data_IF_869676459953
#
_entry.id   IF_869676459953
#
_cell.length_a   1.000
_cell.length_b   1.000
_cell.length_c   1.000
_cell.angle_alpha   90.00
_cell.angle_beta   90.00
_cell.angle_gamma   90.00
#
_symmetry.space_group_name_H-M   'P 1'
#
loop_
_entity.id
_entity.type
_entity.pdbx_description
1 polymer ?
#
# COMPACT_ATOMS: atom_id res chain seq x y z
N UNK A 1 -4.49 -29.75 29.66
CA UNK A 1 -5.89 -29.37 28.79
C UNK A 1 -6.44 -28.16 29.02
N UNK A 2 -6.07 -26.95 27.91
CA UNK A 2 -6.30 -25.53 28.19
C UNK A 2 -7.15 -25.18 27.33
N UNK A 3 -8.31 -25.16 26.96
CA UNK A 3 -9.49 -24.39 26.07
C UNK A 3 -8.55 -23.03 25.04
N UNK A 4 -8.63 -23.66 24.13
CA UNK A 4 -8.29 -22.33 22.64
C UNK A 4 -9.62 -22.05 22.87
N UNK A 5 -9.57 -20.66 23.24
CA UNK A 5 -11.13 -19.86 23.24
C UNK A 5 -10.58 -19.10 21.61
N UNK A 6 -11.27 -19.61 20.44
CA UNK A 6 -11.71 -19.13 19.15
C UNK A 6 -11.67 -17.78 19.33
N UNK A 7 -11.53 -16.57 18.99
CA UNK A 7 -11.57 -15.52 18.68
C UNK A 7 -12.23 -15.18 17.57
N UNK A 8 -13.30 -14.91 17.18
CA UNK A 8 -14.31 -14.58 15.89
C UNK A 8 -14.01 -13.26 15.59
N UNK A 9 -13.37 -13.44 14.42
CA UNK A 9 -13.10 -12.05 13.85
C UNK A 9 -13.92 -11.97 12.53
N UNK A 10 -15.55 -11.98 12.23
CA UNK A 10 -15.82 -11.68 11.18
C UNK A 10 -16.31 -10.21 11.34
N UNK A 11 -15.75 -9.57 11.00
CA UNK A 11 -15.96 -7.83 10.31
C UNK A 11 -17.19 -8.13 9.57
N UNK A 12 -18.31 -8.47 9.21
CA UNK A 12 -19.30 -8.01 8.71
C UNK A 12 -19.36 -6.93 8.03
N UNK A 13 -19.25 -5.75 6.72
CA UNK A 13 -19.51 -4.39 6.68
C UNK A 13 -20.92 -4.77 6.70
N UNK A 14 -21.48 -3.98 7.70
CA UNK A 14 -22.80 -3.17 7.86
C UNK A 14 -23.24 -2.57 6.45
N UNK A 15 -24.40 -3.22 6.31
CA UNK A 15 -24.86 -2.89 4.95
C UNK A 15 -25.55 -1.98 5.25
N UNK A 16 -26.66 -1.09 6.37
CA UNK A 16 -26.90 -0.24 7.36
C UNK A 16 -26.02 1.40 7.09
N UNK A 17 -24.86 0.87 7.52
CA UNK A 17 -23.86 1.98 8.08
C UNK A 17 -23.69 3.02 6.66
N UNK A 18 -23.70 1.87 5.58
CA UNK A 18 -23.75 2.59 4.16
C UNK A 18 -24.95 3.23 3.55
N UNK A 19 -25.91 3.10 3.86
CA UNK A 19 -26.96 3.71 3.54
C UNK A 19 -27.13 4.57 4.50
N UNK A 20 -27.11 4.72 5.45
CA UNK A 20 -27.55 6.35 6.17
C UNK A 20 -26.28 6.89 5.65
N UNK A 21 -24.78 6.71 5.65
CA UNK A 21 -23.54 7.78 5.08
C UNK A 21 -24.20 8.10 3.92
N UNK A 22 -25.02 7.78 2.77
CA UNK A 22 -24.91 8.07 1.57
C UNK A 22 -26.65 8.61 1.79
N UNK A 23 -27.28 8.47 2.91
CA UNK A 23 -28.54 9.53 2.57
C UNK A 23 -28.34 10.84 3.37
N UNK A 24 -27.05 11.04 4.45
CA UNK A 24 -26.67 12.01 4.77
C UNK A 24 -25.69 12.92 4.16
N UNK A 25 -25.29 12.27 2.90
CA UNK A 25 -24.23 12.81 1.93
C UNK A 25 -25.41 13.45 1.00
N UNK A 26 -26.86 12.33 0.98
CA UNK A 26 -27.56 13.40 -0.26
C UNK A 26 -28.21 14.52 -0.30
N UNK A 27 -28.24 14.63 1.71
CA UNK A 27 -28.85 15.35 2.43
C UNK A 27 -28.18 16.80 1.98
N UNK A 28 -26.82 16.82 2.05
CA UNK A 28 -25.96 18.02 2.50
C UNK A 28 -25.98 18.47 0.87
N UNK A 29 -26.52 17.49 -0.27
CA UNK A 29 -26.02 18.13 -1.58
C UNK A 29 -24.77 17.46 -2.36
N UNK A 30 -24.06 16.59 -1.58
CA UNK A 30 -22.60 16.30 -1.61
C UNK A 30 -22.77 15.01 -2.95
N UNK A 31 -22.56 15.20 -3.92
CA UNK A 31 -22.57 14.46 -4.90
C UNK A 31 -21.46 12.95 -4.76
N UNK A 32 -22.20 12.20 -3.70
CA UNK A 32 -21.53 10.85 -3.79
C UNK A 32 -21.07 10.14 -4.92
N UNK A 33 -19.62 10.01 -4.66
CA UNK A 33 -18.88 9.01 -6.42
C UNK A 33 -19.85 7.94 -5.81
N UNK A 34 -20.38 7.67 -7.22
CA UNK A 34 -21.14 6.15 -6.92
C UNK A 34 -20.21 5.15 -6.52
N UNK A 35 -20.65 4.64 -5.40
CA UNK A 35 -19.90 3.16 -4.67
C UNK A 35 -19.64 2.19 -5.54
N UNK A 36 -18.34 1.43 -5.81
CA UNK A 36 -17.93 0.73 -6.74
C UNK A 36 -18.93 -0.55 -6.24
N UNK A 37 -19.49 -1.25 -7.91
CA UNK A 37 -19.99 -2.88 -7.03
C UNK A 37 -19.41 -3.95 -6.37
N UNK A 38 -19.13 -4.32 -5.49
CA UNK A 38 -18.66 -5.49 -4.57
C UNK A 38 -18.03 -6.04 -5.68
N UNK A 39 -19.00 -7.08 -6.44
CA UNK A 39 -18.11 -7.62 -7.36
C UNK A 39 -17.02 -6.94 -8.52
N UNK A 40 -16.95 -5.83 -8.39
CA UNK A 40 -15.85 -4.97 -8.95
C UNK A 40 -14.73 -4.98 -8.20
N UNK A 41 -15.07 -5.11 -6.94
CA UNK A 41 -13.40 -5.35 -5.53
C UNK A 41 -12.91 -6.66 -5.97
N UNK A 42 -14.03 -7.60 -5.86
CA UNK A 42 -13.54 -9.16 -5.95
C UNK A 42 -12.70 -9.13 -7.53
N UNK A 43 -12.87 -8.85 -8.31
CA UNK A 43 -12.48 -8.86 -9.82
C UNK A 43 -10.62 -8.34 -9.31
N UNK A 44 -11.04 -7.12 -9.41
CA UNK A 44 -9.39 -6.39 -8.70
C UNK A 44 -8.51 -7.32 -7.69
N UNK A 45 -9.45 -7.61 -6.71
CA UNK A 45 -8.59 -8.52 -5.94
C UNK A 45 -7.98 -9.93 -6.43
N UNK A 46 -8.63 -10.50 -7.55
CA UNK A 46 -8.74 -12.03 -8.22
C UNK A 46 -7.51 -11.34 -9.15
N UNK A 47 -7.08 -10.17 -9.84
CA UNK A 47 -6.38 -9.93 -10.37
C UNK A 47 -4.89 -9.75 -9.40
N UNK A 48 -4.85 -9.01 -8.38
CA UNK A 48 -3.88 -8.67 -7.49
C UNK A 48 -3.14 -9.89 -6.88
N UNK A 49 -4.13 -11.53 -6.83
CA UNK A 49 -3.65 -12.41 -6.12
C UNK A 49 -2.95 -13.49 -7.63
N UNK A 50 -3.56 -12.92 -8.63
CA UNK A 50 -2.73 -13.65 -10.16
C UNK A 50 -1.72 -13.43 -10.24
N UNK A 51 -1.70 -11.84 -9.90
CA UNK A 51 -0.20 -11.12 -9.98
C UNK A 51 0.91 -12.08 -9.43
N UNK A 52 0.56 -12.35 -8.06
CA UNK A 52 1.50 -12.51 -7.08
C UNK A 52 1.85 -14.38 -7.29
N UNK A 53 0.90 -15.10 -7.71
CA UNK A 53 0.94 -16.52 -8.06
C UNK A 53 2.01 -16.51 -9.68
N UNK A 54 1.53 -15.37 -10.18
CA UNK A 54 2.11 -15.38 -11.79
C UNK A 54 3.76 -14.93 -10.99
N UNK A 55 4.01 -13.79 -10.60
CA UNK A 55 5.19 -13.47 -10.12
C UNK A 55 6.35 -14.77 -9.31
N UNK A 56 5.50 -15.21 -8.28
CA UNK A 56 6.07 -16.63 -6.94
C UNK A 56 6.21 -17.92 -7.96
N UNK A 57 5.33 -18.13 -8.45
CA UNK A 57 5.36 -19.82 -8.96
C UNK A 57 5.11 -20.02 -10.26
N UNK A 58 5.54 -18.98 -11.32
CA UNK A 58 5.64 -19.30 -12.75
C UNK A 58 7.24 -18.10 -12.77
N UNK A 59 7.12 -17.03 -12.79
CA UNK A 59 8.55 -16.53 -13.16
C UNK A 59 9.14 -16.21 -12.35
N UNK A 60 9.27 -17.17 -11.02
CA UNK A 60 10.39 -17.14 -9.98
C UNK A 60 10.51 -15.59 -9.79
N UNK A 61 10.72 -14.15 -9.91
CA UNK A 61 10.44 -13.35 -9.34
C UNK A 61 10.98 -12.48 -8.19
N UNK A 62 10.12 -13.07 -6.61
CA UNK A 62 10.01 -12.92 -5.47
C UNK A 62 8.97 -13.80 -4.67
N UNK A 63 8.82 -13.03 -3.97
CA UNK A 63 7.53 -13.40 -3.21
C UNK A 63 6.43 -13.73 -3.95
N UNK A 64 5.08 -14.14 -3.18
CA UNK A 64 3.27 -14.25 -3.79
C UNK A 64 3.03 -12.82 -3.57
N UNK A 65 3.42 -11.52 -3.63
CA UNK A 65 3.11 -10.46 -3.30
C UNK A 65 2.79 -9.62 -4.72
N UNK A 66 1.38 -9.17 -5.30
CA UNK A 66 0.95 -8.56 -6.23
C UNK A 66 0.13 -7.51 -6.08
N UNK A 67 -0.31 -6.77 -6.93
CA UNK A 67 -0.99 -5.19 -6.75
C UNK A 67 -1.68 -4.82 -7.98
N UNK A 68 -2.52 -4.29 -8.17
CA UNK A 68 -3.03 -3.77 -8.88
C UNK A 68 -3.58 -1.65 -8.33
N UNK A 69 -3.22 -1.12 -9.02
CA UNK A 69 -3.72 0.69 -8.75
C UNK A 69 -4.86 0.59 -9.70
N UNK A 70 -6.06 1.09 -8.95
CA UNK A 70 -7.27 1.12 -9.81
C UNK A 70 -7.97 2.62 -9.78
N UNK A 71 -7.89 3.10 -10.43
CA UNK A 71 -9.15 4.20 -11.20
C UNK A 71 -10.06 4.96 -11.63
N UNK A 72 -11.17 5.02 -10.76
CA UNK A 72 -12.57 5.23 -11.52
C UNK A 72 -12.87 3.69 -12.13
N UNK A 73 -12.68 1.96 -11.70
CA UNK A 73 -13.26 1.33 -12.22
C UNK A 73 -12.15 0.65 -13.26
N UNK A 74 -11.35 1.13 -13.64
CA UNK A 74 -10.15 0.87 -14.91
C UNK A 74 -8.43 0.39 -13.34
N UNK A 75 -7.50 -0.61 -14.27
CA UNK A 75 -6.68 -1.01 -13.77
C UNK A 75 -5.67 0.31 -14.33
N UNK A 76 -5.20 1.18 -13.51
CA UNK A 76 -4.18 1.96 -13.97
C UNK A 76 -2.40 1.43 -13.83
N UNK A 77 -2.61 0.42 -12.94
CA UNK A 77 -1.28 0.28 -12.73
C UNK A 77 -0.72 -1.13 -12.14
N UNK A 78 -0.39 -2.46 -12.43
CA UNK A 78 -0.04 -3.25 -12.34
C UNK A 78 1.56 -3.95 -11.85
N UNK A 79 1.67 -5.12 -10.76
CA UNK A 79 3.01 -4.97 -10.06
C UNK A 79 3.05 -6.86 -9.53
N UNK A 80 3.57 -6.85 -9.54
CA UNK A 80 4.12 -8.36 -8.68
C UNK A 80 5.54 -7.99 -8.16
N UNK A 81 5.97 -8.84 -7.02
CA UNK A 81 7.29 -8.67 -6.44
C UNK A 81 8.67 -9.65 -7.51
N UNK A 82 9.45 -8.14 -7.77
CA UNK A 82 10.59 -8.69 -8.42
C UNK A 82 12.00 -8.57 -7.59
N UNK A 83 11.60 -8.43 -6.16
CA UNK A 83 13.08 -8.29 -6.26
C UNK A 83 14.23 -9.27 -6.39
N UNK A 84 13.77 -10.41 -6.18
CA UNK A 84 14.83 -10.85 -6.65
C UNK A 84 15.39 -10.98 -8.13
N UNK A 85 14.46 -11.14 -9.18
CA UNK A 85 14.78 -10.87 -10.73
C UNK A 85 15.54 -9.53 -11.08
N UNK A 86 15.28 -8.57 -10.06
CA UNK A 86 15.34 -7.19 -10.00
C UNK A 86 16.75 -6.79 -9.80
N UNK A 87 16.96 -7.39 -8.88
CA UNK A 87 18.13 -7.14 -7.62
C UNK A 87 17.73 -5.91 -6.88
N UNK A 88 16.40 -5.03 -6.92
CA UNK A 88 15.82 -4.34 -6.10
C UNK A 88 14.74 -4.75 -4.74
N UNK A 89 15.63 -4.60 -3.81
CA UNK A 89 14.96 -5.10 -2.84
C UNK A 89 13.51 -4.08 -2.63
N UNK A 90 13.47 -2.68 -2.93
CA UNK A 90 11.97 -1.70 -3.16
C UNK A 90 10.96 -2.56 -3.93
N UNK A 91 11.00 -3.16 -4.89
CA UNK A 91 10.69 -3.64 -5.97
C UNK A 91 9.42 -4.75 -5.41
N UNK A 92 8.63 -4.15 -4.30
CA UNK A 92 7.29 -5.14 -4.11
C UNK A 92 6.18 -5.11 -5.12
N UNK A 93 5.16 -5.80 -5.22
CA UNK A 93 4.32 -5.65 -6.01
C UNK A 93 3.93 -4.31 -5.96
N UNK A 94 3.38 -3.56 -5.02
CA UNK A 94 2.65 -2.37 -4.67
C UNK A 94 3.08 -1.77 -5.27
N UNK A 95 5.00 -1.42 -4.81
CA UNK A 95 5.18 -0.47 -5.43
C UNK A 95 5.77 -0.03 -6.76
N UNK A 96 5.90 -1.51 -7.37
CA UNK A 96 5.87 -1.95 -8.69
C UNK A 96 4.36 -1.35 -9.50
N UNK A 97 3.31 -1.88 -8.85
CA UNK A 97 2.05 -1.13 -9.04
C UNK A 97 1.97 0.45 -9.23
N UNK A 98 2.54 0.57 -8.12
CA UNK A 98 2.50 2.70 -8.00
C UNK A 98 3.19 2.87 -8.95
N UNK A 99 4.73 2.64 -9.27
CA UNK A 99 5.56 3.56 -10.33
C UNK A 99 4.68 3.53 -11.79
N UNK A 100 4.14 1.64 -11.77
CA UNK A 100 3.46 1.80 -13.18
C UNK A 100 2.11 3.09 -13.35
N UNK A 101 1.52 2.92 -12.09
CA UNK A 101 0.12 3.99 -12.19
C UNK A 101 0.56 5.36 -12.15
N UNK A 102 1.84 5.79 -11.57
CA UNK A 102 2.24 7.55 -11.37
C UNK A 102 2.81 7.62 -12.98
N UNK A 103 3.74 6.48 -13.56
CA UNK A 103 3.79 6.72 -15.07
C UNK A 103 2.81 6.39 -16.32
N UNK A 104 1.72 5.76 -16.22
CA UNK A 104 0.89 5.74 -16.59
C UNK A 104 -0.46 7.13 -16.63
N UNK A 105 -0.52 7.52 -15.76
CA UNK A 105 -1.34 8.96 -15.16
C UNK A 105 -0.40 10.29 -15.07
N UNK A 106 1.02 9.83 -15.44
CA UNK A 106 1.75 11.17 -16.23
C UNK A 106 2.08 12.65 -14.13
N UNK A 107 1.38 11.43 -13.35
CA UNK A 107 1.56 12.49 -11.97
C UNK A 107 1.95 10.90 -10.77
N UNK A 108 2.91 11.84 -9.58
CA UNK A 108 2.54 11.32 -8.67
C UNK A 108 1.48 11.30 -7.64
N UNK A 109 0.50 12.09 -7.76
CA UNK A 109 -0.76 12.12 -7.05
C UNK A 109 -1.41 11.32 -7.34
N UNK A 110 -1.73 9.58 -6.82
CA UNK A 110 -2.95 9.28 -7.39
C UNK A 110 -4.26 9.06 -6.48
N UNK A 111 -4.35 10.61 -5.76
CA UNK A 111 -5.63 10.75 -5.19
C UNK A 111 -7.08 10.25 -5.93
N UNK A 112 -8.13 9.76 -5.53
CA UNK A 112 -9.14 9.05 -6.03
C UNK A 112 -8.81 7.74 -6.34
N UNK A 113 -7.53 7.04 -6.70
CA UNK A 113 -7.11 5.56 -6.30
C UNK A 113 -7.45 4.38 -5.26
N UNK A 114 -7.84 3.40 -5.97
CA UNK A 114 -7.52 2.59 -4.69
C UNK A 114 -6.67 1.11 -5.28
N UNK A 115 -6.16 0.95 -4.13
CA UNK A 115 -4.57 -0.07 -4.05
C UNK A 115 -5.36 -1.48 -3.84
N UNK A 116 -5.30 -2.75 -4.33
CA UNK A 116 -5.47 -3.72 -4.01
C UNK A 116 -4.19 -4.92 -4.48
N UNK A 117 -4.11 -5.14 -3.13
CA UNK A 117 -2.87 -6.21 -2.72
C UNK A 117 -3.13 -7.36 -2.68
N UNK A 118 -2.26 -8.52 -2.88
CA UNK A 118 -2.66 -10.19 -2.61
C UNK A 118 -2.66 -10.49 -1.01
N UNK A 119 -1.43 -9.43 -0.61
CA UNK A 119 -0.76 -9.14 1.30
C UNK A 119 -1.19 -7.89 1.68
N UNK A 120 -1.21 -8.11 3.10
CA UNK A 120 -1.20 -6.99 3.41
C UNK A 120 -0.23 -6.30 3.28
N UNK A 121 0.10 -4.72 3.39
CA UNK A 121 1.53 -4.00 3.09
C UNK A 121 2.57 -3.55 4.01
N UNK A 122 3.65 -3.97 3.98
CA UNK A 122 4.90 -3.48 4.73
C UNK A 122 4.52 -1.97 4.92
N UNK A 123 5.63 -1.90 6.07
CA UNK A 123 6.02 -0.51 6.30
C UNK A 123 6.19 0.16 5.23
N UNK A 124 6.77 -0.15 4.02
CA UNK A 124 7.83 0.56 2.85
C UNK A 124 6.10 0.42 2.28
N UNK A 125 5.65 -0.29 1.78
CA UNK A 125 4.38 -0.24 0.92
C UNK A 125 3.73 0.45 0.88
N UNK A 126 2.81 0.54 2.32
CA UNK A 126 2.31 1.89 3.53
C UNK A 126 2.84 2.81 2.93
N UNK A 127 3.94 3.17 3.67
CA UNK A 127 4.33 4.46 3.03
C UNK A 127 4.55 4.79 1.57
N UNK A 128 5.26 4.44 0.98
CA UNK A 128 4.93 4.64 -0.55
C UNK A 128 3.49 5.17 -0.79
N UNK A 129 2.29 4.82 -0.34
CA UNK A 129 0.94 4.50 -0.69
C UNK A 129 -0.04 5.67 -0.19
N UNK A 130 0.98 5.95 1.13
CA UNK A 130 0.34 7.02 1.66
C UNK A 130 0.88 8.06 1.14
N UNK A 131 2.60 8.35 0.11
CA UNK A 131 2.84 9.51 -0.19
C UNK A 131 2.17 9.62 -1.92
N UNK A 132 1.76 8.40 -2.48
CA UNK A 132 0.88 8.76 -3.23
C UNK A 132 0.01 8.78 -2.99
N UNK A 133 -0.62 9.54 -2.04
CA UNK A 133 -2.05 9.78 -1.87
C UNK A 133 -3.15 8.58 -2.09
N UNK A 134 -2.94 7.77 -2.04
CA UNK A 134 -3.67 6.47 -2.44
C UNK A 134 -4.99 6.10 -0.85
N UNK A 135 -6.16 6.81 -1.73
CA UNK A 135 -7.82 6.77 -0.54
C UNK A 135 -8.01 5.63 -0.06
N UNK A 136 -7.50 4.51 -0.46
CA UNK A 136 -8.03 3.43 0.23
C UNK A 136 -6.93 2.32 -0.30
N UNK A 137 -7.25 0.98 0.69
CA UNK A 137 -6.27 -0.32 0.46
C UNK A 137 -6.80 -1.34 0.44
N UNK A 138 -6.77 -2.33 -0.39
CA UNK A 138 -7.78 -3.40 -0.03
C UNK A 138 -6.56 -4.91 -0.04
N UNK A 139 -6.96 -5.63 0.77
CA UNK A 139 -5.61 -7.21 0.96
C UNK A 139 -6.25 -8.56 1.04
N UNK A 140 -5.78 -9.28 0.94
CA UNK A 140 -6.14 -10.35 0.95
C UNK A 140 -5.54 -11.33 2.07
N UNK A 141 -4.25 -11.60 1.78
CA UNK A 141 -3.50 -12.35 3.10
C UNK A 141 -3.28 -11.67 4.12
N UNK A 142 -3.21 -11.65 5.20
CA UNK A 142 -2.67 -10.95 6.66
C UNK A 142 -1.44 -11.14 6.46
N UNK A 143 -0.48 -10.11 7.74
CA UNK A 143 0.80 -10.28 7.91
C UNK A 143 1.01 -12.28 8.35
N UNK A 144 0.38 -12.82 9.22
CA UNK A 144 0.44 -13.67 9.84
C UNK A 144 0.55 -14.88 8.83
N UNK A 145 -0.44 -14.75 7.89
CA UNK A 145 -0.05 -15.20 6.60
C UNK A 145 0.97 -15.77 6.17
N UNK A 146 1.50 -14.50 6.08
CA UNK A 146 2.92 -14.12 4.96
C UNK A 146 3.90 -14.77 5.88
N UNK A 147 4.01 -14.70 7.33
CA UNK A 147 5.19 -15.38 8.12
C UNK A 147 4.98 -16.90 8.19
N UNK A 148 3.38 -17.04 8.68
CA UNK A 148 3.56 -19.01 8.31
C UNK A 148 3.64 -19.31 7.19
N UNK A 149 3.59 -19.13 6.26
CA UNK A 149 3.62 -19.81 4.69
C UNK A 149 4.83 -19.35 4.14
N UNK A 150 5.41 -18.27 4.21
CA UNK A 150 6.63 -17.42 3.60
C UNK A 150 7.68 -17.43 3.96
N UNK A 151 7.96 -17.06 5.38
CA UNK A 151 8.44 -17.03 5.89
C UNK A 151 9.26 -15.50 6.59
N UNK A 152 7.95 -14.38 5.39
CA UNK A 152 7.97 -13.06 5.75
C UNK A 152 7.56 -12.49 7.07
N UNK A 153 8.56 -11.75 7.74
CA UNK A 153 8.31 -11.53 9.34
C UNK A 153 8.07 -9.47 9.24
N UNK A 154 7.27 -9.25 8.72
CA UNK A 154 7.17 -7.52 8.33
C UNK A 154 7.22 -7.00 10.18
N UNK A 155 7.18 -7.84 11.24
CA UNK A 155 7.13 -7.52 12.43
C UNK A 155 8.35 -6.65 12.88
N UNK A 156 9.32 -7.57 12.46
CA UNK A 156 10.71 -7.05 12.61
C UNK A 156 11.37 -5.56 11.85
N UNK A 157 10.91 -5.06 10.63
CA UNK A 157 10.60 -4.21 10.19
C UNK A 157 9.92 -2.59 11.37
N UNK A 158 8.87 -3.35 11.66
CA UNK A 158 7.59 -2.99 12.47
C UNK A 158 8.48 -1.97 13.85
N UNK A 159 8.94 -3.00 14.56
CA UNK A 159 9.71 -2.66 15.88
C UNK A 159 11.22 -1.57 15.37
N UNK A 160 12.08 -1.79 14.72
CA UNK A 160 12.84 -1.14 14.07
C UNK A 160 12.16 0.15 14.01
N UNK A 161 11.09 0.39 12.91
CA UNK A 161 10.73 2.02 12.68
C UNK A 161 10.53 2.45 14.18
N UNK A 162 9.91 2.00 15.07
CA UNK A 162 9.31 2.90 16.36
C UNK A 162 10.20 2.87 16.97
N UNK A 163 11.55 2.43 17.03
CA UNK A 163 12.84 2.92 18.28
C UNK A 163 12.96 4.30 17.48
N UNK A 164 13.94 4.82 18.46
CA UNK A 164 14.83 6.40 18.60
C UNK A 164 15.72 6.07 17.20
N UNK A 165 16.23 6.96 16.62
CA UNK A 165 17.37 6.47 15.07
C UNK A 165 18.35 5.94 15.54
N UNK A 166 18.96 6.69 16.85
CA UNK A 166 20.18 5.78 16.63
C UNK A 166 20.38 4.46 18.03
N UNK A 167 18.89 4.37 17.77
CA UNK A 167 18.49 2.47 18.68
C UNK A 167 18.27 1.63 17.07
N UNK A 168 17.78 2.02 15.92
CA UNK A 168 17.58 0.81 14.92
C UNK A 168 18.75 0.49 14.24
N UNK A 169 18.25 -0.52 13.76
CA UNK A 169 19.63 -1.86 12.57
C UNK A 169 18.65 -1.52 11.18
N UNK A 170 19.07 -0.82 10.22
CA UNK A 170 20.52 -0.22 10.52
C UNK A 170 20.36 0.98 11.11
N UNK A 171 21.56 1.44 12.18
CA UNK A 171 21.86 2.93 12.97
C UNK A 171 21.82 4.20 11.90
N UNK A 172 20.67 4.70 12.73
CA UNK A 172 20.92 6.13 11.97
C UNK A 172 21.69 6.96 13.22
N UNK A 173 22.75 7.19 12.11
CA UNK A 173 23.60 8.79 12.88
C UNK A 173 23.75 10.15 12.22
N UNK A 174 23.20 11.18 12.81
CA UNK A 174 23.13 12.43 12.24
C UNK A 174 24.58 13.16 11.52
N UNK A 175 24.97 13.78 10.64
CA UNK A 175 26.55 13.84 10.20
C UNK A 175 25.67 15.21 9.36
N UNK A 176 26.98 16.49 10.03
CA UNK A 176 26.79 17.59 8.52
C UNK A 176 25.72 18.37 8.25
N UNK A 177 24.48 18.29 10.16
CA UNK A 177 23.85 18.56 9.82
C UNK A 177 23.70 20.24 9.19
N UNK A 178 24.73 20.75 9.97
CA UNK A 178 24.74 22.40 9.40
C UNK A 178 25.03 22.83 8.12
N UNK A 179 25.28 22.15 7.39
CA UNK A 179 25.95 21.89 5.84
C UNK A 179 24.48 21.82 4.82
N UNK A 180 23.94 20.80 5.53
CA UNK A 180 22.64 20.45 4.78
C UNK A 180 21.75 21.77 4.92
N UNK A 181 21.76 22.22 5.86
CA UNK A 181 20.45 23.32 6.18
C UNK A 181 20.60 24.01 5.30
N UNK A 182 21.98 24.68 5.27
CA UNK A 182 22.26 25.67 3.80
C UNK A 182 21.58 25.24 3.12
N UNK A 183 21.57 24.24 2.31
CA UNK A 183 20.37 23.60 0.73
C UNK A 183 18.88 24.03 0.97
N UNK A 184 18.31 23.48 2.93
CA UNK A 184 17.28 23.57 3.13
C UNK A 184 16.64 24.89 3.39
N UNK A 185 17.07 25.83 3.67
CA UNK A 185 17.13 27.26 4.00
C UNK A 185 16.92 27.96 2.66
N UNK A 186 18.02 27.61 2.06
CA UNK A 186 17.95 27.98 0.26
C UNK A 186 16.62 27.58 -0.65
N UNK A 187 15.96 26.53 -0.46
CA UNK A 187 14.43 25.65 -0.85
C UNK A 187 14.01 26.43 -0.16
N UNK A 188 13.51 26.49 1.09
CA UNK A 188 12.42 27.32 1.36
C UNK A 188 12.15 28.51 1.06
N UNK A 189 13.29 29.11 0.26
CA UNK A 189 13.03 30.39 -0.34
C UNK A 189 12.63 30.72 -1.64
N UNK A 190 12.66 29.68 -2.58
CA UNK A 190 12.23 29.60 -3.55
C UNK A 190 10.71 29.56 -3.89
N UNK A 191 10.28 30.36 -4.68
CA UNK A 191 9.00 30.52 -4.63
C UNK A 191 8.47 29.64 -5.71
N UNK A 192 9.00 29.10 -6.16
CA UNK A 192 8.46 27.61 -7.31
C UNK A 192 9.05 26.35 -6.82
N UNK A 193 9.21 26.39 -5.15
CA UNK A 193 9.68 25.30 -4.72
C UNK A 193 8.97 23.94 -4.84
N UNK A 194 9.07 22.86 -4.82
CA UNK A 194 8.50 21.64 -5.06
C UNK A 194 7.73 21.83 -4.25
N UNK A 195 6.21 20.80 -4.17
CA UNK A 195 5.63 20.47 -2.91
C UNK A 195 4.99 19.47 -3.36
N UNK A 196 5.18 18.10 -2.65
CA UNK A 196 4.15 17.05 -2.65
C UNK A 196 3.81 16.11 -1.55
#
# INVERSE_FOLDING_TARGET
MHGCKSVKTGGTIDSNESEREFAFMKKLGIKGKKKMPFASHVRFMRRAIELGRVGALVKKTGGPFGAVVVKSGRIVGEGHNRVISGNDPSAHGEIVAIREACRKLKTYDLSGCTLYTSAECCSMCYSASFWARIGRIYYAAQHEDALRYGDFDDRILEKEIRKNPGKRSPRCTPMLRKEALVIWKKFKKMPDRARY
#
